data_IF_928214120196
#
_entry.id   IF_928214120196
#
_cell.length_a   1.000
_cell.length_b   1.000
_cell.length_c   1.000
_cell.angle_alpha   90.00
_cell.angle_beta   90.00
_cell.angle_gamma   90.00
#
_symmetry.space_group_name_H-M   'P 1'
#
loop_
_entity.id
_entity.type
_entity.pdbx_description
1 polymer ?
#
# COMPACT_ATOMS: atom_id res chain seq x y z
N UNK A 1 -16.15 -23.34 18.83
CA UNK A 1 -14.78 -22.60 18.74
C UNK A 1 -14.56 -22.04 17.50
N UNK A 2 -13.95 -20.28 17.54
CA UNK A 2 -13.96 -18.95 16.95
C UNK A 2 -12.58 -19.96 16.02
N UNK A 3 -12.85 -20.12 14.64
CA UNK A 3 -11.91 -20.30 13.58
C UNK A 3 -10.87 -19.32 13.32
N UNK A 4 -9.76 -19.08 14.27
CA UNK A 4 -8.77 -17.80 13.87
C UNK A 4 -8.97 -17.76 11.89
N UNK A 5 -9.35 -16.84 11.16
CA UNK A 5 -9.10 -16.54 10.45
C UNK A 5 -7.89 -15.94 9.99
N UNK A 6 -7.22 -16.50 9.25
CA UNK A 6 -5.68 -15.75 8.88
C UNK A 6 -5.84 -14.34 8.23
N UNK A 7 -5.47 -13.04 8.50
CA UNK A 7 -5.09 -11.98 7.67
C UNK A 7 -4.19 -11.73 7.05
N UNK A 8 -3.80 -12.53 5.75
CA UNK A 8 -3.19 -11.70 5.12
C UNK A 8 -3.48 -10.18 4.04
N UNK A 9 -2.16 -9.49 4.17
CA UNK A 9 -2.09 -8.20 3.60
C UNK A 9 -0.89 -8.15 2.83
N UNK A 10 -1.29 -7.43 1.63
CA UNK A 10 -0.41 -7.28 0.64
C UNK A 10 -0.36 -6.05 -0.58
N UNK A 11 0.75 -5.57 -0.79
CA UNK A 11 0.65 -4.33 -2.04
C UNK A 11 1.95 -4.21 -2.52
N UNK A 12 1.66 -3.68 -3.69
CA UNK A 12 2.59 -3.26 -4.69
C UNK A 12 2.67 -1.60 -4.64
N UNK A 13 3.83 -1.05 -4.26
CA UNK A 13 4.22 0.08 -4.21
C UNK A 13 4.45 0.92 -5.71
N UNK A 14 3.49 1.75 -6.96
CA UNK A 14 3.94 2.09 -7.72
C UNK A 14 3.90 3.90 -7.59
N UNK A 15 5.44 4.07 -7.84
CA UNK A 15 5.50 5.47 -7.95
C UNK A 15 7.14 5.76 -9.24
N UNK A 16 6.88 6.96 -9.36
CA UNK A 16 7.85 7.77 -10.35
C UNK A 16 7.85 8.44 -11.55
N UNK A 17 6.37 8.69 -11.83
CA UNK A 17 6.16 9.33 -12.98
C UNK A 17 6.55 10.81 -12.98
N UNK A 18 7.12 11.41 -12.10
CA UNK A 18 7.68 12.95 -11.92
C UNK A 18 9.26 13.32 -12.54
N UNK A 19 10.05 12.10 -12.55
CA UNK A 19 11.26 12.55 -13.75
C UNK A 19 11.43 11.80 -14.85
N UNK A 20 10.43 11.85 -15.84
CA UNK A 20 10.21 10.93 -16.87
C UNK A 20 10.69 10.13 -17.30
N UNK A 21 10.48 9.55 -17.95
CA UNK A 21 10.78 7.90 -19.29
C UNK A 21 12.23 7.91 -19.48
N UNK A 22 12.93 6.88 -19.69
CA UNK A 22 13.99 6.28 -19.89
C UNK A 22 13.73 5.27 -21.52
N UNK A 23 13.86 6.21 -22.41
CA UNK A 23 13.39 5.67 -23.69
C UNK A 23 14.44 4.30 -24.11
N UNK A 24 15.29 3.61 -23.50
CA UNK A 24 16.36 3.06 -23.73
C UNK A 24 16.09 2.08 -23.20
N UNK A 25 16.50 1.75 -22.16
CA UNK A 25 15.61 0.70 -20.58
C UNK A 25 14.05 0.77 -21.13
N UNK A 26 13.31 1.47 -21.60
CA UNK A 26 11.95 1.33 -21.02
C UNK A 26 11.23 1.44 -19.30
N UNK A 27 11.75 2.14 -18.92
CA UNK A 27 11.66 2.13 -17.62
C UNK A 27 11.37 3.81 -17.41
N UNK A 28 11.05 4.08 -15.62
CA UNK A 28 10.54 5.36 -15.07
C UNK A 28 11.82 5.53 -14.57
N UNK A 29 12.27 6.80 -14.80
CA UNK A 29 13.75 7.42 -13.95
C UNK A 29 14.05 7.45 -12.64
N UNK A 30 12.52 8.11 -12.08
CA UNK A 30 12.60 8.12 -10.56
C UNK A 30 12.69 6.78 -9.92
N UNK A 31 11.50 5.38 -10.51
CA UNK A 31 11.29 4.14 -9.79
C UNK A 31 12.74 4.01 -9.48
N UNK A 32 13.29 3.37 -10.74
CA UNK A 32 14.59 2.92 -11.22
C UNK A 32 15.43 3.57 -9.62
N UNK A 33 15.54 4.66 -9.23
CA UNK A 33 16.63 5.81 -8.37
C UNK A 33 15.61 4.95 -6.95
N UNK A 34 14.35 5.10 -7.10
CA UNK A 34 14.05 4.71 -5.58
C UNK A 34 14.55 3.02 -5.31
N UNK A 35 14.28 1.93 -6.20
CA UNK A 35 14.75 0.54 -5.87
C UNK A 35 15.96 0.64 -4.83
N UNK A 36 16.86 1.22 -5.31
CA UNK A 36 18.41 0.92 -4.12
C UNK A 36 18.00 1.83 -2.75
N UNK A 37 17.11 2.71 -2.53
CA UNK A 37 16.79 2.89 -1.65
C UNK A 37 15.29 2.12 -0.63
N UNK A 38 14.74 1.00 -1.35
CA UNK A 38 14.16 0.20 -0.29
C UNK A 38 14.67 -0.37 0.81
N UNK A 39 14.01 0.01 2.26
CA UNK A 39 14.59 -0.80 3.23
C UNK A 39 13.37 -1.20 4.29
N UNK A 40 13.82 -2.52 4.80
CA UNK A 40 12.84 -2.75 5.77
C UNK A 40 13.40 -2.15 6.69
N UNK A 41 12.76 -1.86 7.58
CA UNK A 41 13.26 -1.31 9.00
C UNK A 41 11.93 -1.67 10.56
N UNK A 42 12.77 -1.85 11.23
CA UNK A 42 11.98 -2.75 12.93
C UNK A 42 12.25 -1.66 13.34
N UNK A 43 11.05 -0.86 13.86
CA UNK A 43 11.19 0.25 15.12
C UNK A 43 11.33 -0.19 16.04
N UNK A 44 11.64 0.27 17.09
CA UNK A 44 12.31 -0.53 18.07
C UNK A 44 11.95 0.39 19.62
N UNK A 45 11.01 0.13 20.62
CA UNK A 45 11.76 0.67 21.93
C UNK A 45 11.53 -0.09 23.10
N UNK A 46 12.56 0.32 23.89
CA UNK A 46 12.98 -0.95 25.49
C UNK A 46 13.42 -1.91 24.32
N UNK A 47 14.01 -2.72 23.76
CA UNK A 47 14.30 -3.66 22.80
C UNK A 47 13.43 -4.78 22.21
N UNK A 48 11.71 -3.84 22.08
CA UNK A 48 11.29 -4.95 21.45
C UNK A 48 10.19 -3.86 20.38
N UNK A 49 10.32 -4.63 19.21
CA UNK A 49 9.77 -4.37 17.86
C UNK A 49 8.36 -3.38 18.21
N UNK A 50 7.96 -2.60 17.75
CA UNK A 50 6.88 -1.46 18.33
C UNK A 50 6.06 -1.93 16.61
N UNK A 51 6.44 -1.83 15.44
CA UNK A 51 6.32 -1.65 14.06
C UNK A 51 7.42 -2.06 13.31
N UNK A 52 6.93 -2.75 11.78
CA UNK A 52 7.92 -2.88 11.28
C UNK A 52 7.52 -1.90 9.73
N UNK A 53 8.20 -1.68 8.77
CA UNK A 53 7.81 -0.84 7.87
C UNK A 53 8.66 -1.44 6.80
N UNK A 54 8.18 -1.51 5.23
CA UNK A 54 8.92 -1.39 4.16
C UNK A 54 8.80 0.22 3.89
N UNK A 55 10.07 0.97 3.49
CA UNK A 55 10.33 2.30 3.38
C UNK A 55 11.62 2.68 2.54
N UNK A 56 11.30 4.00 2.27
CA UNK A 56 12.68 4.29 1.44
C UNK A 56 13.48 5.31 2.39
N UNK A 57 15.15 4.75 2.46
CA UNK A 57 16.00 5.27 2.91
C UNK A 57 15.61 7.08 2.79
N UNK A 58 15.55 7.60 3.63
CA UNK A 58 15.39 9.06 3.56
C UNK A 58 13.80 9.85 3.99
N UNK A 59 12.79 8.90 4.03
CA UNK A 59 11.59 9.47 3.70
C UNK A 59 11.47 8.48 5.46
N UNK A 60 10.59 9.86 6.19
CA UNK A 60 10.42 9.57 7.55
C UNK A 60 8.98 9.08 7.64
N UNK A 61 8.09 9.43 6.78
CA UNK A 61 7.07 8.98 6.94
C UNK A 61 6.59 7.54 6.71
N UNK A 62 5.32 6.70 6.64
CA UNK A 62 5.15 5.34 6.40
C UNK A 62 3.74 5.40 5.27
N UNK A 63 4.71 4.27 4.28
CA UNK A 63 3.60 4.19 3.42
C UNK A 63 2.79 2.31 3.14
N UNK A 64 4.00 1.79 3.74
CA UNK A 64 3.44 0.09 4.39
C UNK A 64 4.55 -0.25 5.44
N UNK A 65 3.71 -0.76 6.40
CA UNK A 65 3.60 -1.24 7.33
C UNK A 65 2.84 -2.12 8.74
N UNK A 66 3.49 -3.00 9.35
CA UNK A 66 2.71 -3.94 10.28
C UNK A 66 2.96 -3.58 11.47
N UNK A 67 2.40 -3.81 12.29
CA UNK A 67 2.42 -3.96 14.14
C UNK A 67 2.15 -5.50 14.36
N UNK A 68 3.10 -6.00 14.64
CA UNK A 68 2.69 -7.40 15.07
C UNK A 68 1.61 -7.48 15.67
N UNK A 69 0.81 -8.93 15.73
CA UNK A 69 -0.24 -9.49 16.41
C UNK A 69 -1.30 -8.47 16.50
N UNK A 70 -1.53 -7.20 16.31
CA UNK A 70 -2.64 -6.01 15.64
C UNK A 70 -3.47 -5.58 14.65
N UNK A 71 -2.49 -5.39 13.92
CA UNK A 71 -2.94 -4.50 12.68
C UNK A 71 -1.77 -4.12 11.78
N UNK A 72 -2.15 -4.38 10.19
CA UNK A 72 -1.08 -4.21 9.31
C UNK A 72 -1.58 -2.69 8.39
N UNK A 73 -1.17 -1.40 8.01
CA UNK A 73 -1.25 -0.47 7.10
C UNK A 73 -0.88 -0.23 6.23
N UNK A 74 -1.41 -0.05 5.12
CA UNK A 74 -0.84 0.78 3.58
C UNK A 74 -1.33 1.84 3.01
N UNK A 75 -0.76 2.28 2.70
CA UNK A 75 -1.45 4.29 2.02
C UNK A 75 -1.38 3.83 0.09
N UNK A 76 -2.30 4.50 -0.35
CA UNK A 76 -2.91 4.63 -2.10
C UNK A 76 -2.86 6.27 -2.06
N UNK A 77 -2.06 7.17 -3.22
CA UNK A 77 -2.46 8.05 -3.62
C UNK A 77 -3.77 7.88 -4.09
N UNK A 78 -4.70 8.80 -3.55
CA UNK A 78 -6.06 9.15 -4.06
C UNK A 78 -5.92 10.45 -4.80
N UNK A 79 -6.71 10.71 -6.07
CA UNK A 79 -6.55 11.68 -7.41
C UNK A 79 -7.85 13.02 -6.97
N UNK A 80 -7.85 14.18 -6.31
CA UNK A 80 -8.77 15.03 -6.12
C UNK A 80 -8.24 16.24 -6.83
N UNK A 81 -9.15 17.17 -7.61
CA UNK A 81 -8.52 18.06 -8.07
C UNK A 81 -8.74 19.51 -7.01
N UNK A 82 -9.78 19.19 -6.31
CA UNK A 82 -9.51 19.68 -4.47
C UNK A 82 -8.53 19.19 -3.31
N UNK A 83 -7.26 19.11 -4.27
CA UNK A 83 -6.04 17.79 -3.96
C UNK A 83 -5.22 18.40 -3.12
N UNK A 84 -4.19 17.82 -2.97
CA UNK A 84 -2.80 18.30 -1.60
C UNK A 84 -2.66 19.46 -1.63
N UNK A 85 -2.36 20.32 -2.93
CA UNK A 85 -1.89 21.78 -3.34
C UNK A 85 -2.61 22.52 -2.99
N UNK A 86 -3.94 22.35 -2.34
CA UNK A 86 -4.97 23.85 -1.88
C UNK A 86 -4.35 23.35 -0.46
N UNK A 87 -4.49 21.90 -0.16
CA UNK A 87 -4.12 22.21 1.42
C UNK A 87 -2.51 22.52 2.13
N UNK A 88 -1.64 22.49 1.03
CA UNK A 88 -0.86 22.99 1.21
C UNK A 88 -0.24 24.43 1.23
N UNK A 89 -0.86 25.04 0.45
CA UNK A 89 -1.38 26.55 0.35
C UNK A 89 -2.12 27.25 1.90
N UNK A 90 -3.00 26.65 2.24
CA UNK A 90 -3.83 26.37 3.37
C UNK A 90 -3.11 26.63 4.30
N UNK A 91 -1.79 25.08 4.54
CA UNK A 91 -1.16 25.12 5.78
C UNK A 91 0.10 26.47 5.87
N UNK A 92 0.38 26.96 4.24
CA UNK A 92 1.43 28.41 4.37
C UNK A 92 0.54 29.17 5.01
N UNK A 93 -0.47 29.81 4.17
CA UNK A 93 -1.04 30.74 5.05
C UNK A 93 -1.59 30.70 6.48
N UNK A 94 -1.75 29.49 7.15
CA UNK A 94 -1.62 29.69 8.61
C UNK A 94 -2.93 28.74 9.19
N UNK A 95 -3.49 28.21 8.10
CA UNK A 95 -4.36 27.58 8.73
C UNK A 95 -3.78 25.52 8.87
N UNK A 96 -3.50 25.28 10.18
CA UNK A 96 -2.30 24.11 10.51
C UNK A 96 -3.11 22.96 11.38
N UNK A 97 -4.33 22.75 11.07
CA UNK A 97 -5.21 21.68 11.30
C UNK A 97 -4.66 20.51 11.16
N UNK A 98 -4.77 20.04 9.80
CA UNK A 98 -3.90 19.05 9.02
C UNK A 98 -2.82 18.36 9.61
N UNK A 99 -3.22 16.92 9.22
CA UNK A 99 -1.92 16.22 8.98
C UNK A 99 -1.22 15.32 7.76
N UNK A 100 0.04 15.66 7.51
CA UNK A 100 0.64 15.19 6.41
C UNK A 100 0.70 13.52 6.35
N UNK A 101 -0.12 12.71 5.27
CA UNK A 101 -0.68 11.80 5.27
C UNK A 101 0.74 10.68 5.83
N UNK A 102 1.80 10.48 5.07
CA UNK A 102 2.97 9.99 5.70
C UNK A 102 3.59 10.29 7.23
N UNK A 103 2.99 10.82 7.75
CA UNK A 103 3.17 11.45 9.40
C UNK A 103 1.92 10.77 10.17
N UNK A 104 0.39 10.72 9.64
CA UNK A 104 -0.74 10.25 9.70
C UNK A 104 -0.56 8.72 10.02
N UNK A 105 0.18 8.45 9.30
CA UNK A 105 0.09 6.66 9.19
C UNK A 105 1.61 6.05 10.20
N UNK A 106 2.51 6.95 10.02
CA UNK A 106 3.79 7.14 11.15
C UNK A 106 3.12 6.65 13.03
N UNK A 107 2.19 7.49 13.37
CA UNK A 107 1.90 7.92 13.76
C UNK A 107 1.06 7.14 14.60
N UNK A 108 -0.23 6.49 14.29
CA UNK A 108 -0.86 4.98 14.15
C UNK A 108 -0.48 4.06 14.37
N UNK A 109 0.59 4.02 13.44
CA UNK A 109 1.26 2.18 12.94
C UNK A 109 2.34 2.45 14.72
N UNK A 110 3.04 3.95 15.05
CA UNK A 110 3.65 3.88 16.39
C UNK A 110 3.10 3.80 17.61
N UNK A 111 1.70 4.54 17.61
CA UNK A 111 1.33 4.74 18.86
C UNK A 111 -0.62 4.09 18.99
N UNK A 112 -0.92 3.43 18.17
CA UNK A 112 -2.23 2.92 18.07
C UNK A 112 -1.87 1.61 18.48
N UNK A 113 -3.19 1.24 19.43
CA UNK A 113 -3.09 -0.04 20.48
C UNK A 113 -3.60 -1.24 19.98
N UNK A 114 -4.58 -1.08 19.04
CA UNK A 114 -5.72 -2.48 18.17
C UNK A 114 -5.99 -1.86 16.55
N UNK A 115 -6.51 -2.49 16.03
CA UNK A 115 -7.01 -2.41 14.79
C UNK A 115 -8.27 -1.22 14.89
N UNK A 116 -9.09 -1.42 15.97
CA UNK A 116 -10.24 -0.51 16.14
C UNK A 116 -9.77 1.11 16.59
N UNK A 117 -8.53 1.00 17.30
CA UNK A 117 -8.03 2.68 17.84
C UNK A 117 -7.65 2.93 16.18
N UNK A 118 -6.47 2.02 15.60
CA UNK A 118 -6.32 2.69 14.12
C UNK A 118 -6.95 3.10 13.16
N UNK A 119 -8.08 1.94 13.41
CA UNK A 119 -9.34 2.87 12.45
C UNK A 119 -9.97 3.96 12.73
N UNK A 120 -10.24 3.89 14.12
CA UNK A 120 -11.06 5.25 14.23
C UNK A 120 -9.97 6.56 14.23
N UNK A 121 -8.89 6.54 14.41
CA UNK A 121 -7.76 7.51 14.46
C UNK A 121 -7.49 7.90 12.36
N UNK A 122 -7.70 6.72 11.85
CA UNK A 122 -7.79 6.66 10.22
C UNK A 122 -9.39 7.31 9.25
N UNK A 123 -9.79 6.90 10.15
CA UNK A 123 -11.58 7.30 9.63
C UNK A 123 -12.32 8.17 10.35
N UNK A 124 -13.29 8.97 9.69
CA UNK A 124 -14.49 9.42 10.01
C UNK A 124 -15.45 9.15 9.48
N UNK A 125 -15.89 7.74 8.50
CA UNK A 125 -16.56 7.60 8.11
C UNK A 125 -16.69 6.22 7.72
N UNK A 126 -17.97 5.55 7.99
CA UNK A 126 -18.11 4.28 8.61
C UNK A 126 -18.20 3.23 7.45
N UNK A 127 -17.43 2.57 7.00
CA UNK A 127 -17.83 1.53 5.93
C UNK A 127 -18.56 -0.10 6.28
N UNK A 128 -19.39 0.25 4.81
CA UNK A 128 -20.59 -0.42 4.67
C UNK A 128 -20.04 -1.68 3.41
N UNK A 129 -19.47 -2.66 4.31
CA UNK A 129 -19.10 -3.76 3.50
C UNK A 129 -20.16 -5.11 4.12
N UNK A 130 -21.07 -5.52 3.15
CA UNK A 130 -21.99 -6.13 2.76
C UNK A 130 -21.17 -7.46 3.33
N UNK A 131 -22.07 -8.76 3.82
CA UNK A 131 -21.89 -10.02 4.57
C UNK A 131 -21.44 -10.64 3.50
N UNK A 132 -20.20 -11.20 2.58
CA UNK A 132 -19.92 -11.96 2.07
C UNK A 132 -18.40 -11.82 1.46
N UNK A 133 -17.83 -10.26 1.33
CA UNK A 133 -16.69 -10.82 0.54
C UNK A 133 -15.54 -10.58 1.85
N UNK A 134 -14.94 -11.81 1.56
CA UNK A 134 -13.40 -12.39 1.97
C UNK A 134 -12.42 -11.56 1.66
N UNK A 135 -12.47 -10.57 0.49
CA UNK A 135 -10.97 -9.71 0.52
C UNK A 135 -11.82 -8.94 0.28
N UNK A 136 -10.79 -7.17 0.49
CA UNK A 136 -11.12 -6.10 -0.01
C UNK A 136 -9.46 -5.38 -1.22
N UNK A 137 -10.15 -4.65 -2.27
CA UNK A 137 -8.91 -4.82 -2.71
C UNK A 137 -9.06 -3.13 -3.68
N UNK A 138 -8.24 -2.15 -3.51
CA UNK A 138 -8.03 -0.62 -3.51
C UNK A 138 -6.50 -0.80 -4.81
N UNK A 139 -6.75 0.33 -5.31
CA UNK A 139 -6.14 1.17 -6.21
C UNK A 139 -6.03 2.37 -6.12
N UNK A 140 -5.93 3.27 -7.12
CA UNK A 140 -5.65 5.04 -7.16
C UNK A 140 -7.50 5.74 -7.40
N UNK A 141 -8.59 4.69 -7.53
CA UNK A 141 -9.83 5.55 -7.66
C UNK A 141 -10.64 5.06 -6.66
N UNK A 142 -11.59 5.79 -6.83
CA UNK A 142 -12.79 5.03 -5.83
C UNK A 142 -13.85 4.25 -6.51
N UNK A 143 -13.93 2.84 -4.97
CA UNK A 143 -14.72 1.84 -5.39
C UNK A 143 -15.70 1.73 -5.77
N UNK A 144 -16.41 3.32 -5.54
CA UNK A 144 -17.95 3.21 -6.64
C UNK A 144 -18.20 4.07 -8.07
N UNK A 145 -16.30 4.03 -8.34
CA UNK A 145 -16.26 5.09 -9.58
C UNK A 145 -15.87 3.76 -10.46
N UNK A 146 -16.06 4.06 -11.89
CA UNK A 146 -15.15 3.09 -12.55
C UNK A 146 -13.74 3.98 -13.17
N UNK A 147 -12.89 2.34 -13.15
CA UNK A 147 -11.25 2.79 -13.32
C UNK A 147 -11.36 3.49 -14.56
N UNK A 148 -9.97 4.09 -14.34
CA UNK A 148 -9.43 4.79 -15.81
C UNK A 148 -9.42 3.50 -17.01
N UNK A 149 -9.73 4.23 -18.07
CA UNK A 149 -9.37 3.17 -18.61
C UNK A 149 -8.08 1.94 -18.77
N UNK A 150 -7.48 3.35 -19.30
CA UNK A 150 -5.76 3.15 -19.55
C UNK A 150 -5.07 2.47 -18.64
N UNK A 151 -5.73 2.55 -16.91
CA UNK A 151 -5.32 2.15 -15.93
C UNK A 151 -6.00 0.87 -14.85
N UNK A 152 -6.72 0.00 -15.95
CA UNK A 152 -7.45 -1.03 -15.04
C UNK A 152 -6.56 -2.05 -14.29
N UNK A 153 -6.46 -1.76 -13.44
CA UNK A 153 -5.21 -2.42 -12.13
C UNK A 153 -6.08 -3.43 -11.20
N UNK A 154 -7.32 -2.58 -11.02
CA UNK A 154 -8.52 -2.86 -10.13
C UNK A 154 -9.36 -4.25 -10.77
N UNK A 155 -9.93 -4.49 -11.80
CA UNK A 155 -10.52 -5.27 -12.40
C UNK A 155 -9.69 -6.33 -12.88
N UNK A 156 -8.19 -6.29 -13.28
CA UNK A 156 -7.42 -8.24 -13.30
C UNK A 156 -7.06 -8.39 -11.77
N UNK A 157 -6.60 -7.80 -11.25
CA UNK A 157 -6.46 -8.33 -9.50
C UNK A 157 -7.62 -8.74 -9.11
N UNK A 158 -8.76 -8.57 -9.19
CA UNK A 158 -10.03 -9.15 -8.53
C UNK A 158 -10.33 -10.20 -9.08
N UNK A 159 -10.12 -10.37 -10.73
CA UNK A 159 -9.83 -11.70 -11.41
C UNK A 159 -9.18 -13.20 -10.95
N UNK A 160 -7.75 -12.32 -10.67
CA UNK A 160 -7.12 -13.28 -9.89
C UNK A 160 -7.53 -13.96 -8.69
N UNK A 161 -8.00 -12.80 -8.02
CA UNK A 161 -8.57 -13.23 -6.57
C UNK A 161 -9.34 -14.10 -6.62
N UNK A 162 -10.63 -13.91 -7.19
CA UNK A 162 -11.45 -15.12 -7.64
C UNK A 162 -11.50 -16.26 -8.00
N UNK A 163 -10.40 -16.10 -8.51
CA UNK A 163 -9.94 -17.18 -9.33
C UNK A 163 -8.50 -18.35 -8.31
N UNK A 164 -8.36 -17.84 -7.28
CA UNK A 164 -7.30 -18.17 -5.92
C UNK A 164 -8.47 -18.87 -5.05
N UNK A 165 -9.61 -17.75 -5.26
CA UNK A 165 -10.32 -18.40 -3.77
C UNK A 165 -10.11 -18.11 -2.36
N UNK A 166 -11.31 -18.02 -1.39
CA UNK A 166 -10.83 -17.81 0.39
C UNK A 166 -9.96 -18.98 0.72
N UNK A 167 -10.29 -20.28 0.13
CA UNK A 167 -9.37 -21.48 0.34
C UNK A 167 -8.16 -21.59 0.12
N UNK A 168 -7.56 -21.11 -0.78
CA UNK A 168 -6.14 -21.56 -1.49
C UNK A 168 -5.67 -19.93 -1.09
N UNK A 169 -5.75 -18.79 -0.33
CA UNK A 169 -5.73 -17.84 -0.15
C UNK A 169 -4.06 -18.18 0.96
N UNK A 170 -3.03 -17.35 0.50
CA UNK A 170 -1.70 -17.40 1.34
C UNK A 170 -0.95 -16.28 0.72
N UNK A 171 0.31 -15.99 1.44
CA UNK A 171 1.30 -14.86 0.97
C UNK A 171 1.46 -15.36 -0.70
N UNK A 172 2.23 -16.91 -1.06
CA UNK A 172 2.17 -17.04 -2.12
C UNK A 172 1.17 -16.45 -2.61
N UNK A 173 0.33 -17.09 -3.13
CA UNK A 173 -0.96 -16.68 -4.10
C UNK A 173 -0.92 -15.23 -4.50
N UNK A 174 -1.43 -14.49 -3.27
CA UNK A 174 -1.15 -13.12 -3.24
C UNK A 174 -0.35 -12.73 -3.92
N UNK A 175 1.34 -12.82 -3.95
CA UNK A 175 2.71 -12.51 -4.55
C UNK A 175 2.11 -12.93 -6.39
N UNK A 176 1.38 -14.30 -6.56
CA UNK A 176 1.06 -14.11 -7.88
C UNK A 176 0.31 -13.31 -7.99
N UNK A 177 -0.94 -12.76 -7.60
CA UNK A 177 -1.84 -12.13 -8.23
C UNK A 177 -0.63 -10.39 -8.15
N UNK A 178 0.06 -10.26 -7.05
CA UNK A 178 0.46 -9.03 -7.75
C UNK A 178 1.51 -8.84 -8.94
N UNK A 179 1.81 -10.05 -9.23
CA UNK A 179 2.41 -10.10 -10.39
C UNK A 179 2.11 -10.19 -11.85
N UNK A 180 0.92 -10.18 -11.54
CA UNK A 180 0.02 -10.45 -13.16
C UNK A 180 -0.05 -8.97 -13.61
N UNK A 181 0.44 -9.04 -15.20
CA UNK A 181 0.50 -7.43 -15.76
C UNK A 181 -1.27 -7.03 -15.79
N UNK A 182 -1.96 -5.62 -15.46
CA UNK A 182 -1.31 -4.85 -14.85
C UNK A 182 -0.59 -4.27 -13.86
N UNK A 183 -1.08 -5.49 -12.29
CA UNK A 183 -1.15 -5.11 -11.26
C UNK A 183 0.71 -5.24 -11.11
N UNK A 184 1.64 -5.94 -11.41
CA UNK A 184 2.83 -5.37 -11.88
C UNK A 184 2.85 -4.37 -13.14
N UNK A 185 3.85 -3.46 -12.69
CA UNK A 185 4.02 -2.58 -14.41
C UNK A 185 5.11 -2.28 -14.08
N UNK A 186 5.40 -1.23 -15.08
CA UNK A 186 6.68 0.06 -14.25
C UNK A 186 6.76 0.61 -13.87
N UNK A 187 6.09 0.81 -13.00
CA UNK A 187 6.12 1.56 -11.71
C UNK A 187 6.44 1.16 -10.96
N UNK A 188 5.82 -0.26 -10.06
CA UNK A 188 6.31 -1.14 -9.43
C UNK A 188 7.42 -1.22 -8.88
N UNK A 189 7.97 -0.39 -7.74
CA UNK A 189 9.21 -0.16 -6.90
C UNK A 189 9.26 -1.66 -6.10
N UNK A 190 8.41 -2.09 -5.41
CA UNK A 190 8.44 -3.23 -4.67
C UNK A 190 6.80 -3.44 -4.45
N UNK A 191 7.28 -4.70 -3.55
CA UNK A 191 5.74 -5.58 -3.21
C UNK A 191 6.20 -6.14 -1.97
N UNK A 192 5.09 -5.74 -1.12
CA UNK A 192 5.39 -6.49 0.55
C UNK A 192 4.24 -7.30 0.49
N UNK A 193 4.82 -8.16 1.33
CA UNK A 193 3.69 -9.46 2.07
C UNK A 193 3.38 -9.25 3.36
N UNK A 194 2.18 -9.11 3.98
CA UNK A 194 2.37 -8.97 5.41
C UNK A 194 1.41 -10.16 6.12
N UNK A 195 1.86 -10.52 7.46
CA UNK A 195 0.77 -11.30 8.32
C UNK A 195 0.84 -10.98 9.25
N UNK A 196 -0.21 -10.68 10.04
CA UNK A 196 -0.48 -9.93 10.95
C UNK A 196 -0.40 -10.69 12.61
N UNK A 197 -0.92 -11.70 12.59
CA UNK A 197 -0.81 -13.09 13.70
C UNK A 197 0.85 -13.38 13.41
N UNK A 198 1.36 -13.46 12.87
CA UNK A 198 2.95 -14.11 12.34
C UNK A 198 3.99 -13.13 12.98
N UNK A 199 3.41 -11.64 12.39
CA UNK A 199 4.40 -10.08 12.55
C UNK A 199 4.90 -10.53 11.00
N UNK A 200 4.93 -11.36 10.58
CA UNK A 200 5.81 -11.51 9.05
C UNK A 200 5.73 -10.04 8.51
N UNK A 201 6.68 -9.49 7.56
CA UNK A 201 7.03 -8.17 6.78
C UNK A 201 8.08 -9.00 5.77
N UNK A 202 7.67 -9.04 4.67
CA UNK A 202 8.85 -9.63 3.68
C UNK A 202 8.74 -8.33 2.20
N UNK A 203 9.25 -8.45 1.59
CA UNK A 203 9.38 -6.83 0.70
C UNK A 203 10.66 -7.56 -0.70
N UNK A 204 10.12 -7.66 -1.52
CA UNK A 204 10.53 -7.54 -2.74
C UNK A 204 10.83 -6.59 -3.51
N UNK A 205 12.02 -5.53 -4.20
CA UNK A 205 11.82 -5.15 -5.18
C UNK A 205 11.57 -5.85 -5.90
N UNK A 206 10.72 -4.50 -7.15
CA UNK A 206 10.15 -5.27 -8.39
C UNK A 206 11.05 -4.81 -10.19
N UNK A 207 10.54 -5.77 -10.71
CA UNK A 207 11.21 -5.32 -11.83
C UNK A 207 9.85 -5.87 -12.99
N UNK A 208 9.51 -5.37 -14.22
CA UNK A 208 8.56 -5.50 -14.80
C UNK A 208 9.26 -5.75 -16.53
N UNK A 209 9.91 -6.88 -17.16
CA UNK A 209 10.52 -6.95 -18.32
C UNK A 209 9.24 -6.43 -19.28
N UNK A 210 9.83 -5.85 -20.04
CA UNK A 210 9.31 -6.18 -21.98
C UNK A 210 8.64 -7.57 -22.59
N UNK A 211 7.55 -7.43 -22.60
CA UNK A 211 6.81 -6.24 -23.04
C UNK A 211 5.81 -6.65 -21.64
N UNK A 212 6.19 -5.15 -21.08
CA UNK A 212 4.92 -4.59 -19.81
C UNK A 212 4.47 -3.21 -19.51
N UNK A 213 3.56 -2.68 -18.90
CA UNK A 213 2.63 -1.70 -19.15
C UNK A 213 3.52 -0.43 -18.52
N UNK A 214 3.25 0.70 -19.22
CA UNK A 214 3.99 1.72 -18.56
C UNK A 214 3.59 2.27 -16.63
N UNK A 215 2.27 1.80 -16.37
CA UNK A 215 1.82 2.05 -15.35
C UNK A 215 0.59 0.88 -15.31
#
# INVERSE_FOLDING_TARGET
MSTIRNIYHARNLDFGLFMGWDRQNKTWTLTEKLKPLVVNVNFQRGNKTVFKSTNLAGYVGMLTGIRPGEFSLTMNERFNVDGGYVGILEWILGRRDGMWMGFLTRKVLENATSYEDAKDQLSQTKLLAPLGRWYVLETNYDHWEKPMIFDDRRTPAMKCMNQTTQANISLASIYDVLSTKPVLNKLTTYTSLMEVSTGTLESYIRDCPNPCTPW
#
